data_IF_616536373488
#
_entry.id   IF_616536373488
#
_cell.length_a   1.000
_cell.length_b   1.000
_cell.length_c   1.000
_cell.angle_alpha   90.00
_cell.angle_beta   90.00
_cell.angle_gamma   90.00
#
_symmetry.space_group_name_H-M   'P 1'
#
loop_
_entity.id
_entity.type
_entity.pdbx_description
1 polymer ?
#
# COMPACT_ATOMS: atom_id res chain seq x y z
N UNK A 1 1.01 -5.27 -3.35
CA UNK A 1 2.51 -5.66 -4.27
C UNK A 1 2.17 -5.22 -5.76
N UNK A 2 0.90 -5.26 -6.42
CA UNK A 2 0.67 -4.71 -7.91
C UNK A 2 1.52 -3.85 -8.52
N UNK A 3 2.14 -2.81 -7.50
CA UNK A 3 3.30 -1.30 -7.43
C UNK A 3 4.23 -2.17 -8.29
N UNK A 4 5.07 -3.57 -7.81
CA UNK A 4 6.20 -3.62 -8.33
C UNK A 4 5.93 -3.97 -9.75
N UNK A 5 4.95 -3.59 -10.46
CA UNK A 5 4.85 -4.01 -11.86
C UNK A 5 4.64 -2.66 -12.71
N UNK A 6 4.86 -1.61 -11.75
CA UNK A 6 4.94 -0.17 -12.32
C UNK A 6 6.38 0.12 -12.87
N UNK A 7 6.94 -0.17 -13.47
CA UNK A 7 8.12 0.42 -14.28
C UNK A 7 8.35 1.29 -14.48
N UNK A 8 7.20 2.42 -15.16
CA UNK A 8 7.66 3.47 -15.32
C UNK A 8 7.27 4.66 -14.46
N UNK A 9 6.89 4.20 -13.03
CA UNK A 9 6.16 5.06 -12.17
C UNK A 9 5.02 5.63 -12.63
N UNK A 10 3.96 5.22 -13.72
CA UNK A 10 3.20 6.01 -14.15
C UNK A 10 1.70 6.38 -13.52
N UNK A 11 1.68 5.63 -11.95
CA UNK A 11 1.22 5.14 -10.73
C UNK A 11 1.40 5.93 -9.65
N UNK A 12 0.31 6.70 -8.86
CA UNK A 12 0.45 7.22 -7.56
C UNK A 12 0.02 6.55 -6.95
N UNK A 13 0.70 6.45 -5.72
CA UNK A 13 -0.10 5.22 -4.62
C UNK A 13 -0.72 6.58 -3.43
N UNK A 14 -2.41 6.59 -3.83
CA UNK A 14 -3.17 7.03 -2.20
C UNK A 14 -3.25 6.31 -1.39
N UNK A 15 -3.25 6.50 0.15
CA UNK A 15 -3.47 5.72 1.23
C UNK A 15 -4.10 6.49 2.55
N UNK A 16 -5.28 5.69 2.53
CA UNK A 16 -6.32 5.94 3.82
C UNK A 16 -5.72 6.33 5.29
N UNK A 17 -5.75 7.41 5.09
CA UNK A 17 -4.97 7.57 7.00
C UNK A 17 -5.68 6.65 8.14
N UNK A 18 -6.45 5.98 7.81
CA UNK A 18 -7.05 4.79 8.90
C UNK A 18 -6.51 3.73 8.66
N UNK A 19 -5.75 3.43 7.03
CA UNK A 19 -5.24 2.48 7.31
C UNK A 19 -4.01 2.58 8.23
N UNK A 20 -3.05 3.45 7.71
CA UNK A 20 -2.18 3.83 8.77
C UNK A 20 -1.97 3.39 10.30
N UNK A 21 -3.07 3.67 10.66
CA UNK A 21 -3.71 3.28 12.37
C UNK A 21 -3.47 1.68 12.61
N UNK A 22 -3.31 0.91 11.74
CA UNK A 22 -3.42 -0.34 12.08
C UNK A 22 -1.94 -0.85 12.15
N UNK A 23 -1.76 -1.89 13.42
CA UNK A 23 -0.01 -2.35 13.21
C UNK A 23 0.08 -3.23 11.98
N UNK A 24 -0.42 -4.22 11.79
CA UNK A 24 -0.91 -4.94 10.22
C UNK A 24 -1.75 -4.42 9.66
N UNK A 25 -1.12 -4.87 8.03
CA UNK A 25 -1.83 -4.59 6.65
C UNK A 25 -1.82 -5.47 6.03
N UNK A 26 -3.00 -6.24 5.51
CA UNK A 26 -3.03 -7.34 4.51
C UNK A 26 -2.81 -6.89 3.31
N UNK A 27 -2.40 -7.88 2.24
CA UNK A 27 -2.36 -7.74 1.15
C UNK A 27 -2.40 -8.81 0.15
N UNK A 28 -2.67 -8.90 -0.54
CA UNK A 28 -2.73 -10.04 -2.11
C UNK A 28 -1.17 -10.03 -2.15
N UNK A 29 -0.35 -10.74 -2.56
CA UNK A 29 1.03 -11.05 -3.18
C UNK A 29 0.72 -11.31 -4.87
N UNK A 30 -0.10 -10.35 -5.39
CA UNK A 30 -0.72 -10.45 -6.67
C UNK A 30 -1.40 -12.02 -7.35
N UNK A 31 -1.75 -12.72 -6.18
CA UNK A 31 -2.63 -13.21 -6.44
C UNK A 31 -3.59 -13.52 -5.18
N UNK A 32 -5.15 -14.04 -5.55
CA UNK A 32 -6.27 -13.38 -4.49
C UNK A 32 -6.51 -15.17 -3.91
N UNK A 33 -5.85 -16.17 -4.16
CA UNK A 33 -6.13 -17.27 -2.93
C UNK A 33 -4.78 -17.43 -2.32
N UNK A 34 -3.76 -16.28 -2.06
CA UNK A 34 -3.16 -16.38 -0.20
C UNK A 34 -3.45 -14.78 -0.06
N UNK A 35 -3.25 -14.25 0.96
CA UNK A 35 -2.74 -13.45 2.01
C UNK A 35 -1.24 -12.92 2.29
N UNK A 36 -0.83 -11.97 1.74
CA UNK A 36 0.59 -11.78 3.50
C UNK A 36 -0.31 -11.16 4.49
N UNK A 37 0.43 -10.79 5.57
CA UNK A 37 0.21 -10.04 6.77
C UNK A 37 1.06 -9.33 7.03
N UNK A 38 1.42 -8.31 7.06
CA UNK A 38 2.71 -7.23 6.83
C UNK A 38 2.47 -6.15 7.83
N UNK A 39 4.13 -5.77 8.47
CA UNK A 39 3.98 -4.55 9.81
C UNK A 39 3.58 -3.52 8.99
N UNK A 40 2.42 -2.65 8.87
CA UNK A 40 2.37 -1.33 8.11
C UNK A 40 3.57 -0.35 8.19
N UNK A 41 4.15 -0.41 9.27
CA UNK A 41 5.59 0.33 9.10
C UNK A 41 6.77 -0.04 7.77
N UNK A 42 6.82 -1.43 7.59
CA UNK A 42 7.46 -2.25 7.06
C UNK A 42 6.74 -1.82 5.25
N UNK A 43 5.90 -2.49 5.99
CA UNK A 43 4.54 -1.71 3.99
C UNK A 43 5.11 -0.70 3.46
N UNK A 44 4.16 0.42 4.19
CA UNK A 44 4.66 1.28 3.81
C UNK A 44 6.06 3.06 3.99
N UNK A 45 7.15 1.94 4.80
CA UNK A 45 8.55 1.93 4.39
C UNK A 45 9.91 1.68 3.46
N UNK A 46 10.47 0.67 3.95
CA UNK A 46 10.88 0.10 2.80
C UNK A 46 10.56 -0.72 2.09
N UNK A 47 9.01 -1.26 2.23
CA UNK A 47 8.77 -2.18 1.03
C UNK A 47 8.24 -1.32 -0.07
N UNK A 48 7.50 0.04 0.17
CA UNK A 48 6.80 1.43 -0.95
C UNK A 48 8.14 1.87 -1.48
N UNK A 49 9.60 2.04 -0.88
CA UNK A 49 10.83 2.81 -0.93
C UNK A 49 11.50 1.80 -2.16
N UNK A 50 11.23 0.38 -1.73
CA UNK A 50 12.11 -0.61 -3.00
C UNK A 50 11.15 -0.68 -3.83
N UNK A 51 9.79 -0.35 -3.84
CA UNK A 51 8.85 -0.10 -5.17
C UNK A 51 9.28 0.97 -5.96
N UNK A 52 10.44 1.71 -5.44
CA UNK A 52 10.43 3.36 -6.56
C UNK A 52 9.51 4.35 -6.30
N UNK A 53 8.32 4.25 -5.40
CA UNK A 53 7.27 4.56 -5.21
C UNK A 53 7.07 5.74 -3.72
N UNK A 54 6.50 6.78 -3.87
CA UNK A 54 6.54 7.52 -2.29
C UNK A 54 4.51 7.08 -2.22
N UNK A 55 3.55 7.71 -1.11
CA UNK A 55 2.66 7.49 -1.00
C UNK A 55 2.05 9.11 -0.39
N UNK A 56 0.99 9.22 -0.94
CA UNK A 56 0.15 10.28 -0.41
C UNK A 56 -0.66 10.34 0.26
N UNK A 57 -1.21 10.25 1.83
CA UNK A 57 -2.01 10.06 2.72
C UNK A 57 -3.34 10.65 2.65
N UNK A 58 -4.42 9.66 2.29
CA UNK A 58 -5.88 10.85 2.30
C UNK A 58 -6.17 10.90 3.20
N UNK A 59 -7.58 11.16 3.29
CA UNK A 59 -8.61 11.37 4.85
C UNK A 59 -10.56 11.00 3.74
N UNK A 60 -10.87 9.86 3.44
CA UNK A 60 -11.84 9.98 2.58
C UNK A 60 -13.06 10.11 3.37
N UNK A 61 -13.77 10.83 3.21
CA UNK A 61 -15.13 11.18 3.69
C UNK A 61 -15.89 10.15 2.67
N UNK A 62 -16.40 9.26 3.00
CA UNK A 62 -17.17 8.23 2.10
C UNK A 62 -18.12 8.92 1.36
N UNK A 63 -19.25 8.15 0.55
CA UNK A 63 -20.40 8.96 0.50
C UNK A 63 -21.56 9.05 1.38
N UNK A 64 -21.91 10.21 1.38
CA UNK A 64 -22.94 10.63 2.21
C UNK A 64 -24.44 9.59 1.90
#
# INVERSE_FOLDING_TARGET
>A
MGLMNDHDNAVRLLVDEDVLKGEWVGCHPCINTSSLRIKTKDMFGPVIKAMHHDMTVVKLTGEA
#
